data_IF_810124352056
#
_entry.id   IF_810124352056
#
_cell.length_a   1.000
_cell.length_b   1.000
_cell.length_c   1.000
_cell.angle_alpha   90.00
_cell.angle_beta   90.00
_cell.angle_gamma   90.00
#
_symmetry.space_group_name_H-M   'P 1'
#
loop_
_entity.id
_entity.type
_entity.pdbx_description
1 polymer ?
#
# COMPACT_ATOMS: atom_id res chain seq x y z
N UNK A 1 -17.26 1.36 26.07
CA UNK A 1 -17.25 0.66 25.23
C UNK A 1 -15.36 0.20 24.28
N UNK A 2 -15.09 -1.30 24.22
CA UNK A 2 -13.83 -1.49 23.80
C UNK A 2 -13.77 -0.91 22.45
N UNK A 3 -12.32 -0.66 22.21
CA UNK A 3 -12.15 -0.41 20.98
C UNK A 3 -11.85 -1.38 20.11
N UNK A 4 -12.42 -1.58 18.52
CA UNK A 4 -11.91 -2.71 17.73
C UNK A 4 -10.68 -2.28 17.40
N UNK A 5 -9.71 -3.08 17.18
CA UNK A 5 -8.55 -2.56 16.74
C UNK A 5 -8.52 -2.74 14.94
N UNK A 6 -9.47 -3.83 14.61
CA UNK A 6 -9.41 -4.13 13.30
C UNK A 6 -10.42 -2.94 12.72
N UNK A 7 -11.38 -3.01 12.93
CA UNK A 7 -12.32 -1.59 12.91
C UNK A 7 -11.21 -0.41 12.73
N UNK A 8 -10.35 -0.04 13.37
CA UNK A 8 -10.04 1.16 13.31
C UNK A 8 -8.88 1.03 12.47
N UNK A 9 -8.43 -0.08 11.94
CA UNK A 9 -7.20 -0.64 11.26
C UNK A 9 -8.36 0.23 9.47
N UNK A 10 -9.13 -0.70 9.35
CA UNK A 10 -9.81 -0.94 8.24
C UNK A 10 -10.19 0.66 8.04
N UNK A 11 -10.94 1.46 8.80
CA UNK A 11 -10.92 3.02 8.61
C UNK A 11 -9.54 3.75 8.57
N UNK A 12 -8.44 3.57 8.90
CA UNK A 12 -7.38 4.20 8.67
C UNK A 12 -7.04 3.73 6.67
N UNK A 13 -7.07 2.33 6.36
CA UNK A 13 -7.04 2.22 5.36
C UNK A 13 -7.85 3.03 4.16
N UNK A 14 -9.07 2.73 4.68
CA UNK A 14 -10.22 3.11 4.07
C UNK A 14 -9.97 5.18 3.91
N UNK A 15 -9.66 5.96 4.81
CA UNK A 15 -8.69 7.11 4.53
C UNK A 15 -7.88 7.31 3.48
N UNK A 16 -6.65 6.27 3.44
CA UNK A 16 -5.53 6.62 2.58
C UNK A 16 -5.74 7.14 1.27
N UNK A 17 -6.76 6.33 0.43
CA UNK A 17 -6.75 7.11 -0.76
C UNK A 17 -7.38 8.43 -1.32
N UNK A 18 -8.38 8.62 -0.43
CA UNK A 18 -8.62 10.54 0.01
C UNK A 18 -7.47 11.36 0.44
N UNK A 19 -6.89 10.57 0.95
CA UNK A 19 -5.23 12.04 1.56
C UNK A 19 -4.78 11.51 0.45
N UNK A 20 -4.00 10.30 -0.40
CA UNK A 20 -3.58 9.75 -1.16
C UNK A 20 -3.86 11.37 -2.38
N UNK A 21 -5.08 11.08 -2.88
CA UNK A 21 -5.60 12.16 -3.70
C UNK A 21 -5.67 13.62 -3.17
N UNK A 22 -5.96 13.70 -2.27
CA UNK A 22 -5.89 15.46 -1.62
C UNK A 22 -4.03 15.62 -2.07
N UNK A 23 -3.15 14.97 -1.62
CA UNK A 23 -1.59 14.92 -1.83
C UNK A 23 -1.40 14.82 -3.62
N UNK A 24 -2.07 14.26 -4.52
CA UNK A 24 -1.52 14.15 -5.56
C UNK A 24 -2.63 15.68 -6.66
N UNK A 25 -3.42 16.25 -5.83
CA UNK A 25 -4.18 17.19 -6.81
C UNK A 25 -3.13 18.96 -5.99
N UNK A 26 -2.54 18.34 -5.48
CA UNK A 26 -1.43 19.58 -5.15
C UNK A 26 -0.02 19.60 -5.88
N UNK A 27 0.17 18.88 -6.63
CA UNK A 27 1.22 18.84 -7.69
C UNK A 27 0.97 19.25 -8.57
N UNK A 28 1.63 19.90 -9.52
CA UNK A 28 1.42 20.46 -11.01
C UNK A 28 2.44 19.07 -11.34
N UNK A 29 1.22 18.98 -12.78
CA UNK A 29 2.10 17.93 -13.30
C UNK A 29 3.30 17.87 -13.93
N UNK A 30 3.89 18.68 -14.60
CA UNK A 30 5.39 18.89 -14.57
C UNK A 30 6.11 18.89 -13.15
N UNK A 31 5.75 18.64 -11.70
CA UNK A 31 6.46 18.29 -10.58
C UNK A 31 6.19 16.72 -9.67
N UNK A 32 5.73 16.00 -10.67
CA UNK A 32 5.22 14.71 -10.79
C UNK A 32 6.56 14.19 -10.75
N UNK A 33 6.99 13.87 -11.61
CA UNK A 33 8.13 13.26 -12.26
C UNK A 33 9.82 13.88 -11.38
N UNK A 34 10.24 15.00 -10.96
CA UNK A 34 11.12 15.75 -10.61
C UNK A 34 11.44 15.14 -9.49
N UNK A 35 12.65 14.50 -9.11
CA UNK A 35 13.31 13.69 -7.92
C UNK A 35 13.78 14.73 -7.52
N UNK A 36 13.87 15.04 -5.88
CA UNK A 36 14.26 15.97 -5.48
C UNK A 36 15.54 16.36 -4.97
N UNK A 37 16.32 14.32 -5.13
CA UNK A 37 17.80 14.41 -5.68
C UNK A 37 18.24 13.13 -6.34
N UNK A 38 19.65 12.81 -6.68
CA UNK A 38 19.81 11.99 -7.44
C UNK A 38 19.73 10.47 -5.98
N UNK A 39 18.72 9.45 -6.91
CA UNK A 39 18.62 8.22 -5.85
C UNK A 39 17.20 8.32 -5.15
N UNK A 40 16.69 9.35 -4.65
CA UNK A 40 15.55 9.47 -4.16
C UNK A 40 14.59 9.40 -5.19
N UNK A 41 12.80 9.27 -4.65
CA UNK A 41 12.07 8.98 -5.55
C UNK A 41 11.43 10.38 -5.70
N UNK A 42 10.68 10.65 -6.81
CA UNK A 42 9.48 11.67 -7.47
C UNK A 42 8.63 11.34 -6.74
N UNK A 43 7.33 12.29 -6.41
CA UNK A 43 5.69 12.25 -6.21
C UNK A 43 5.32 10.76 -7.48
N UNK A 44 5.66 11.10 -8.37
CA UNK A 44 5.27 9.79 -9.02
C UNK A 44 5.58 8.53 -9.02
N UNK A 45 6.63 7.73 -8.30
CA UNK A 45 7.44 7.30 -8.13
C UNK A 45 6.89 6.30 -6.69
N UNK A 46 6.12 7.36 -5.69
CA UNK A 46 5.86 7.14 -4.66
C UNK A 46 4.42 6.87 -5.15
N UNK A 47 3.65 7.32 -5.62
CA UNK A 47 2.18 6.83 -5.74
C UNK A 47 2.31 5.72 -6.55
N UNK A 48 3.39 5.37 -7.73
CA UNK A 48 3.29 4.19 -8.16
C UNK A 48 3.59 2.90 -7.42
N UNK A 49 4.31 3.21 -6.44
CA UNK A 49 4.53 2.56 -5.31
C UNK A 49 3.93 1.47 -4.84
N UNK A 50 2.69 2.57 -4.24
CA UNK A 50 1.61 2.34 -3.12
C UNK A 50 0.75 1.60 -4.63
N UNK A 51 0.77 2.09 -5.40
CA UNK A 51 -0.34 1.15 -6.25
C UNK A 51 0.33 -0.30 -5.99
N UNK A 52 1.09 -0.85 -6.52
CA UNK A 52 2.20 -1.93 -6.70
C UNK A 52 2.35 -2.61 -5.24
N UNK A 53 1.95 -1.78 -3.94
CA UNK A 53 1.81 -2.17 -2.95
C UNK A 53 0.54 -2.56 -2.55
N UNK A 54 -0.09 -2.40 -2.59
CA UNK A 54 -1.29 -2.44 -2.66
C UNK A 54 -1.63 -3.86 -3.47
N UNK A 55 -1.44 -3.98 -4.69
CA UNK A 55 -1.64 -5.15 -5.28
C UNK A 55 -1.26 -6.23 -4.72
N UNK A 56 0.60 -6.21 -4.32
CA UNK A 56 1.20 -6.80 -3.48
C UNK A 56 0.35 -7.59 -2.45
N UNK A 57 -0.14 -6.80 -1.40
CA UNK A 57 -0.64 -6.89 -0.18
C UNK A 57 -2.12 -7.35 -0.01
N UNK A 58 -3.00 -7.56 -1.06
CA UNK A 58 -3.85 -7.97 -1.29
C UNK A 58 -3.63 -9.11 -1.97
N UNK A 59 -3.27 -9.19 -2.88
CA UNK A 59 -2.38 -10.61 -3.04
C UNK A 59 -2.33 -11.75 -2.16
N UNK A 60 -1.08 -11.15 -1.15
CA UNK A 60 -0.62 -11.83 -0.15
C UNK A 60 -1.25 -12.69 1.01
N UNK A 61 -2.86 -11.54 0.96
CA UNK A 61 -3.85 -12.13 2.05
C UNK A 61 -4.93 -12.69 1.57
N UNK A 62 -4.70 -12.40 0.26
CA UNK A 62 -5.90 -13.88 -0.47
C UNK A 62 -4.81 -14.95 -0.58
N UNK A 63 -3.92 -14.66 -0.80
CA UNK A 63 -3.10 -16.10 -0.36
C UNK A 63 -2.86 -16.92 0.91
N UNK A 64 -2.78 -15.93 2.23
CA UNK A 64 -3.29 -16.32 3.51
C UNK A 64 -4.19 -17.38 4.01
N UNK A 65 -5.39 -16.41 3.47
CA UNK A 65 -6.83 -17.01 3.23
C UNK A 65 -7.28 -18.51 2.85
N UNK A 66 -6.45 -18.84 1.41
CA UNK A 66 -6.54 -20.02 0.76
C UNK A 66 -5.77 -20.77 0.94
N UNK A 67 -4.38 -20.64 1.27
CA UNK A 67 -3.41 -21.48 1.54
C UNK A 67 -2.90 -21.78 2.57
N UNK A 68 -2.23 -23.29 3.64
CA UNK A 68 -1.65 -23.25 4.98
C UNK A 68 -0.58 -22.60 4.72
N UNK A 69 -0.38 -21.59 5.83
CA UNK A 69 0.87 -20.35 5.70
C UNK A 69 2.20 -20.46 4.48
N UNK A 70 1.48 -20.02 3.73
CA UNK A 70 2.14 -20.00 2.47
C UNK A 70 3.40 -19.31 2.64
N UNK A 71 4.88 -19.44 1.96
CA UNK A 71 5.44 -18.68 1.76
C UNK A 71 4.97 -16.99 1.27
N UNK A 72 5.16 -15.93 1.87
CA UNK A 72 5.49 -14.62 1.34
C UNK A 72 6.09 -13.87 0.21
N UNK A 73 5.40 -14.02 -1.50
CA UNK A 73 6.89 -13.33 -2.13
C UNK A 73 6.97 -12.37 -1.87
N UNK A 74 8.49 -12.03 -1.79
CA UNK A 74 9.43 -10.91 -1.68
C UNK A 74 8.36 -9.81 -2.79
N UNK A 75 8.58 -8.42 -2.08
CA UNK A 75 8.78 -7.28 -2.54
C UNK A 75 9.78 -6.48 -2.86
N UNK A 76 10.05 -6.77 -4.14
CA UNK A 76 11.28 -5.82 -4.46
C UNK A 76 10.87 -4.34 -4.81
N UNK A 77 11.17 -3.70 -4.12
CA UNK A 77 10.08 -2.33 -4.99
C UNK A 77 11.59 -1.34 -5.65
N UNK A 78 12.71 -1.88 -5.89
CA UNK A 78 13.61 -1.13 -6.23
C UNK A 78 13.61 -2.04 -8.32
N UNK A 79 13.34 -3.15 -8.04
CA UNK A 79 13.40 -3.69 -9.00
C UNK A 79 11.96 -3.48 -10.22
N UNK A 80 10.88 -3.30 -9.11
CA UNK A 80 9.51 -2.63 -9.53
C UNK A 80 9.47 -1.74 -10.27
N UNK A 81 10.34 -0.47 -9.63
CA UNK A 81 10.68 0.68 -10.20
C UNK A 81 11.01 1.15 -11.36
N UNK A 82 12.05 -0.03 -11.26
CA UNK A 82 12.66 0.07 -13.27
C UNK A 82 11.86 -0.73 -14.43
N UNK A 83 11.35 -2.00 -13.77
CA UNK A 83 10.84 -2.82 -14.52
C UNK A 83 9.45 -2.00 -15.17
N UNK A 84 8.71 -1.74 -14.42
CA UNK A 84 7.33 -0.95 -14.36
C UNK A 84 7.30 1.01 -14.80
N UNK A 85 9.02 1.10 -15.17
CA UNK A 85 9.58 2.23 -15.71
C UNK A 85 8.54 3.24 -14.63
N UNK A 86 8.42 3.42 -13.49
CA UNK A 86 7.49 4.56 -12.69
C UNK A 86 7.61 6.14 -13.10
N UNK A 87 8.71 6.20 -13.52
CA UNK A 87 8.69 7.90 -14.23
C UNK A 87 7.57 8.33 -15.69
N UNK A 88 7.41 7.04 -16.00
CA UNK A 88 6.70 6.89 -17.53
C UNK A 88 5.01 7.09 -17.26
N UNK A 89 4.68 6.50 -16.19
CA UNK A 89 3.68 6.39 -16.03
C UNK A 89 2.54 7.51 -15.82
N UNK A 90 1.27 7.28 -15.65
CA UNK A 90 0.51 8.18 -15.43
C UNK A 90 -0.27 8.06 -14.20
N UNK A 91 0.11 9.38 -13.31
CA UNK A 91 0.10 9.34 -11.81
C UNK A 91 -1.89 9.13 -11.45
N UNK A 92 -2.76 9.75 -12.33
CA UNK A 92 -3.89 9.26 -12.16
C UNK A 92 -3.84 8.35 -12.37
N UNK A 93 -4.02 7.56 -13.29
CA UNK A 93 -4.14 6.09 -13.70
C UNK A 93 -3.69 5.04 -12.12
N UNK A 94 -2.57 5.52 -11.86
CA UNK A 94 -1.79 4.81 -10.88
C UNK A 94 -2.95 4.99 -9.48
N UNK A 95 -3.05 5.89 -9.44
CA UNK A 95 -4.19 6.48 -8.02
C UNK A 95 -5.07 5.44 -8.12
N UNK A 96 -5.79 5.76 -9.06
CA UNK A 96 -7.42 4.96 -9.56
C UNK A 96 -7.30 3.36 -9.74
N UNK A 97 -6.02 2.89 -9.86
CA UNK A 97 -5.76 2.11 -10.02
C UNK A 97 -5.78 1.15 -8.31
N UNK A 98 -4.57 2.14 -7.57
CA UNK A 98 -4.90 2.48 -5.91
C UNK A 98 -6.19 1.91 -5.40
N UNK A 99 -6.99 3.27 -5.61
CA UNK A 99 -8.38 3.37 -5.16
C UNK A 99 -9.34 2.19 -5.60
N UNK A 100 -9.26 1.68 -6.57
CA UNK A 100 -9.97 0.05 -7.25
C UNK A 100 -9.20 -1.33 -5.99
N UNK A 101 -8.52 -1.02 -5.77
CA UNK A 101 -7.62 -2.53 -5.41
C UNK A 101 -7.52 -2.08 -3.99
N UNK A 102 -7.99 -1.35 -3.44
CA UNK A 102 -8.29 -0.80 -1.71
C UNK A 102 -9.79 -0.89 -1.85
N UNK A 103 -10.62 -0.70 -2.43
CA UNK A 103 -11.72 -0.85 -2.41
C UNK A 103 -12.40 -2.81 -2.51
N UNK A 104 -11.30 -3.16 -2.94
CA UNK A 104 -11.53 -4.82 -3.36
C UNK A 104 -10.59 -5.49 -1.87
N UNK A 105 -9.91 -5.25 -1.49
CA UNK A 105 -8.69 -5.41 -0.08
C UNK A 105 -9.70 -5.25 0.57
N UNK A 106 -10.67 -3.80 0.94
CA UNK A 106 -11.21 -3.63 2.20
C UNK A 106 -12.37 -4.53 2.05
N UNK A 107 -13.01 -4.92 0.92
CA UNK A 107 -14.28 -5.73 0.98
C UNK A 107 -13.83 -7.27 1.17
N UNK A 108 -12.36 -7.87 0.94
CA UNK A 108 -11.61 -8.85 1.48
C UNK A 108 -11.82 -8.75 3.05
N UNK A 109 -11.43 -7.99 3.22
CA UNK A 109 -11.37 -8.00 4.66
C UNK A 109 -12.51 -7.52 5.84
N UNK A 110 -13.37 -7.02 5.17
CA UNK A 110 -15.06 -6.53 6.10
C UNK A 110 -15.33 -7.96 5.59
N UNK A 111 -15.10 -9.36 5.53
CA UNK A 111 -15.75 -10.67 5.37
C UNK A 111 -15.28 -11.43 6.20
N UNK A 112 -14.29 -11.08 6.98
CA UNK A 112 -13.23 -11.87 7.83
C UNK A 112 -14.18 -12.12 9.21
N UNK A 113 -13.80 -13.36 9.90
CA UNK A 113 -14.28 -13.63 11.07
C UNK A 113 -12.94 -14.04 11.99
N UNK A 114 -12.97 -13.87 13.18
CA UNK A 114 -11.74 -14.35 13.90
C UNK A 114 -10.80 -15.46 13.38
N UNK A 115 -11.16 -16.22 12.96
CA UNK A 115 -10.74 -17.49 12.20
C UNK A 115 -10.13 -16.89 10.80
N UNK A 116 -10.31 -16.47 10.00
CA UNK A 116 -9.83 -15.47 8.98
C UNK A 116 -8.73 -14.15 8.97
N UNK A 117 -8.93 -13.38 10.76
CA UNK A 117 -7.79 -12.93 10.52
C UNK A 117 -6.61 -13.53 11.59
N UNK A 118 -7.04 -14.46 12.13
CA UNK A 118 -5.76 -15.21 12.29
C UNK A 118 -4.73 -16.26 11.06
N UNK A 119 -5.51 -16.14 10.20
CA UNK A 119 -4.83 -16.64 9.43
C UNK A 119 -3.45 -16.06 8.92
N UNK A 120 -2.09 -17.40 8.60
CA UNK A 120 -1.13 -16.39 8.70
C UNK A 120 -0.59 -16.90 7.27
N UNK A 121 0.76 -16.25 7.22
CA UNK A 121 1.90 -16.53 5.76
C UNK A 121 3.07 -16.13 6.40
N UNK A 122 4.08 -16.78 5.60
CA UNK A 122 5.63 -16.86 6.48
C UNK A 122 6.02 -15.82 5.32
N UNK A 123 6.57 -14.51 6.27
CA UNK A 123 6.84 -13.44 5.55
C UNK A 123 9.04 -13.62 5.60
N UNK A 124 9.60 -13.56 4.61
CA UNK A 124 10.52 -13.67 4.07
C UNK A 124 12.02 -12.95 5.75
N UNK A 125 11.50 -11.70 5.75
CA UNK A 125 12.31 -10.88 6.88
C UNK A 125 11.53 -11.21 8.55
N UNK A 126 10.48 -10.98 8.36
CA UNK A 126 9.48 -11.11 9.94
C UNK A 126 8.93 -12.29 10.05
N UNK A 127 9.12 -13.83 10.02
CA UNK A 127 8.68 -14.57 9.86
C UNK A 127 7.24 -14.73 9.91
N UNK A 128 6.98 -15.47 10.18
CA UNK A 128 5.07 -15.73 10.81
C UNK A 128 4.40 -14.77 11.08
N UNK A 129 3.72 -14.28 10.12
CA UNK A 129 2.63 -12.94 10.13
C UNK A 129 1.11 -13.49 9.86
N UNK A 130 0.36 -13.17 11.13
CA UNK A 130 -1.27 -13.55 10.82
C UNK A 130 -1.88 -12.33 10.09
N UNK A 131 -2.87 -12.51 9.24
CA UNK A 131 -3.48 -11.28 8.21
C UNK A 131 -3.61 -10.10 9.56
N UNK A 132 -4.48 -9.87 10.40
CA UNK A 132 -3.85 -8.51 11.45
C UNK A 132 -2.65 -8.17 11.74
N UNK A 133 -1.48 -8.87 11.38
CA UNK A 133 -0.57 -8.52 12.17
C UNK A 133 0.57 -7.90 10.61
N UNK A 134 -0.07 -8.59 9.98
CA UNK A 134 0.89 -8.63 8.26
C UNK A 134 -0.37 -6.63 7.67
N UNK A 135 -1.83 -6.68 7.51
CA UNK A 135 -1.97 -5.35 7.89
C UNK A 135 -1.60 -3.78 9.16
N UNK A 136 -1.33 -4.48 9.74
CA UNK A 136 -1.32 -3.32 10.74
C UNK A 136 0.49 -2.64 10.36
N UNK A 137 1.47 -3.73 9.50
CA UNK A 137 2.85 -3.85 9.12
C UNK A 137 2.46 -2.83 7.90
N UNK A 138 2.09 -3.21 7.08
CA UNK A 138 1.60 -2.71 5.99
C UNK A 138 0.85 -0.87 6.18
N UNK A 139 -0.15 -1.07 6.83
CA UNK A 139 -0.58 0.42 7.17
C UNK A 139 0.53 1.08 7.90
N UNK A 140 1.64 0.79 8.64
CA UNK A 140 2.40 1.96 8.76
C UNK A 140 3.68 1.88 7.85
N UNK A 141 3.64 0.96 7.07
CA UNK A 141 4.59 1.51 5.78
C UNK A 141 3.84 2.61 4.77
N UNK A 142 2.71 2.56 4.74
CA UNK A 142 1.78 3.24 4.41
C UNK A 142 1.86 5.12 4.56
N UNK A 143 1.65 5.10 6.04
CA UNK A 143 2.09 6.20 6.64
C UNK A 143 3.52 6.99 6.60
N UNK A 144 4.38 6.28 6.39
CA UNK A 144 5.80 6.51 5.99
C UNK A 144 5.92 7.22 4.49
N UNK A 145 5.06 6.55 3.65
CA UNK A 145 5.24 7.00 2.22
C UNK A 145 4.27 8.43 2.31
N UNK A 146 3.12 8.02 2.50
CA UNK A 146 2.11 9.59 2.80
C UNK A 146 2.95 11.11 3.43
N UNK A 147 3.84 10.49 4.29
CA UNK A 147 4.56 11.61 5.09
C UNK A 147 5.78 12.00 3.84
N UNK A 148 6.43 11.25 2.83
CA UNK A 148 7.19 11.05 1.77
C UNK A 148 6.91 11.65 0.97
N UNK A 149 5.71 11.89 0.32
CA UNK A 149 4.68 12.43 -0.89
C UNK A 149 4.56 13.88 0.04
N UNK A 150 4.45 13.51 1.22
CA UNK A 150 3.71 15.20 1.44
C UNK A 150 5.06 15.89 1.99
N UNK A 151 6.26 15.68 1.81
CA UNK A 151 7.64 16.42 1.74
C UNK A 151 8.53 16.69 0.48
N UNK A 152 7.70 16.51 -0.66
CA UNK A 152 7.77 16.54 -1.86
C UNK A 152 6.71 18.12 -2.43
N UNK A 153 5.75 18.37 -1.52
CA UNK A 153 5.01 19.07 -1.96
C UNK A 153 5.87 20.76 -1.96
N UNK A 154 5.22 21.20 -3.27
CA UNK A 154 6.51 22.76 -3.52
C UNK A 154 5.91 23.24 -2.58
N UNK A 155 6.82 24.37 -2.06
CA UNK A 155 6.76 25.14 -1.23
C UNK A 155 5.80 26.47 -1.85
#
# INVERSE_FOLDING_TARGET
MAIDPRLELRKSMAAVPVILRTLRDRFEDAALTRRPSPGEWAALEVIAHLADGEDWALRRVKRMLAEVQPELEPFDQAALSVDRRYLELDADAELARFERLRAEHLAVLDGLDDAGWARAGIHGEHGRMTVELYESHVAAEEVDHLAQLSRLLPS
#
